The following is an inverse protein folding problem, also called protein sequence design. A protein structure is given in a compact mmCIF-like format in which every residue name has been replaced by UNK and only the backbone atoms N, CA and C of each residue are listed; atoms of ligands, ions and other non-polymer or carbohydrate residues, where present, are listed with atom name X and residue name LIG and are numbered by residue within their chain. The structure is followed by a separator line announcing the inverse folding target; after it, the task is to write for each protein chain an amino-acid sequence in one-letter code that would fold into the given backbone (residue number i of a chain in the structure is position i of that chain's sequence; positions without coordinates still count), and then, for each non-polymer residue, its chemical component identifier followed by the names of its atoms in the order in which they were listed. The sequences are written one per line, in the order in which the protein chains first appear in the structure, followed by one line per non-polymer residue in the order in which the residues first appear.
data_IF_802389266952
#
_entry.id   IF_802389266952
#
_cell.length_a   1.000
_cell.length_b   1.000
_cell.length_c   1.000
_cell.angle_alpha   90.00
_cell.angle_beta   90.00
_cell.angle_gamma   90.00
#
_symmetry.space_group_name_H-M   'P 1'
#
loop_
_entity.id
_entity.type
_entity.pdbx_description
1 polymer ?
#
# COMPACT_ATOMS: atom_id res chain seq x y z
N UNK A 1 10.06 6.55 -1.05
CA UNK A 1 10.67 6.43 -2.56
C UNK A 1 9.50 4.63 -2.83
N UNK A 2 8.26 5.32 -3.01
CA UNK A 2 7.58 4.27 -3.38
C UNK A 2 7.24 3.96 -4.71
N UNK A 3 7.36 5.12 -5.74
CA UNK A 3 7.02 4.79 -7.06
C UNK A 3 7.73 4.60 -8.03
N UNK A 4 8.92 4.71 -7.87
CA UNK A 4 10.23 5.08 -9.06
C UNK A 4 10.82 3.45 -8.89
N UNK A 5 11.28 2.97 -7.82
CA UNK A 5 11.81 1.78 -8.02
C UNK A 5 10.81 0.89 -8.49
N UNK A 6 11.37 -0.55 -9.53
CA UNK A 6 10.39 -1.77 -9.83
C UNK A 6 9.83 -2.45 -8.95
N UNK A 7 10.79 -2.66 -7.51
CA UNK A 7 10.02 -3.48 -6.11
C UNK A 7 9.88 -2.67 -5.29
N UNK A 8 8.87 -2.92 -4.52
CA UNK A 8 8.50 -1.86 -2.87
C UNK A 8 8.26 -3.12 -1.84
N UNK A 9 9.38 -2.98 -1.34
CA UNK A 9 9.50 -3.96 -0.13
C UNK A 9 8.77 -3.47 1.57
N UNK A 10 7.28 -3.82 1.77
CA UNK A 10 6.82 -3.28 2.93
C UNK A 10 6.99 -3.65 4.20
N UNK A 11 7.73 -3.55 5.37
CA UNK A 11 7.73 -4.18 6.34
C UNK A 11 5.85 -3.52 7.42
N UNK A 12 4.89 -4.69 7.54
CA UNK A 12 3.96 -4.48 8.22
C UNK A 12 3.79 -5.31 9.18
N UNK A 13 3.48 -4.76 10.14
CA UNK A 13 3.34 -5.49 11.69
C UNK A 13 1.56 -5.94 11.60
N UNK A 14 1.73 -7.34 11.59
CA UNK A 14 0.66 -7.97 11.53
C UNK A 14 -0.89 -6.97 12.58
N UNK A 15 -0.56 -7.13 13.71
CA UNK A 15 -1.56 -6.12 14.89
C UNK A 15 -2.50 -4.70 13.79
N UNK A 16 -1.57 -4.55 12.87
CA UNK A 16 -2.24 -3.04 12.41
C UNK A 16 -2.65 -3.24 11.48
N UNK A 17 -3.44 -4.36 10.89
CA UNK A 17 -4.23 -4.87 9.97
C UNK A 17 -6.13 -4.41 10.54
N UNK A 18 -6.41 -4.19 9.73
CA UNK A 18 -8.07 -3.22 10.10
C UNK A 18 -8.64 -3.83 9.05
N UNK A 19 -9.89 -4.04 8.84
CA UNK A 19 -11.07 -4.40 8.43
C UNK A 19 -11.37 -3.43 7.07
N UNK A 20 -11.48 -1.95 8.15
CA UNK A 20 -11.92 -0.81 6.81
C UNK A 20 -10.75 0.33 6.41
N UNK A 21 -10.37 1.09 5.18
CA UNK A 21 -10.06 2.41 5.56
C UNK A 21 -10.14 3.46 6.75
N UNK A 22 -11.07 3.53 6.80
CA UNK A 22 -11.77 4.50 8.22
C UNK A 22 -11.66 3.96 9.69
N UNK A 23 -11.64 2.75 10.05
CA UNK A 23 -10.90 2.32 11.09
C UNK A 23 -9.25 2.28 11.57
N UNK A 24 -8.67 2.17 9.91
CA UNK A 24 -7.57 2.46 9.95
C UNK A 24 -6.95 4.22 10.49
N UNK A 25 -8.08 4.80 9.57
CA UNK A 25 -7.36 6.44 9.97
C UNK A 25 -7.97 6.83 11.49
N UNK A 26 -8.59 6.19 12.01
CA UNK A 26 -9.44 6.69 13.40
C UNK A 26 -8.91 6.23 14.45
N UNK A 27 -8.35 4.67 14.39
CA UNK A 27 -7.20 4.10 14.90
C UNK A 27 -6.11 4.70 15.08
N UNK A 28 -5.58 5.46 14.25
CA UNK A 28 -4.08 5.40 14.12
C UNK A 28 -4.01 7.34 14.34
N UNK A 29 -5.39 7.72 14.74
CA UNK A 29 -5.58 8.92 15.22
C UNK A 29 -5.21 10.01 13.97
N UNK A 30 -5.27 10.07 12.68
CA UNK A 30 -4.91 10.64 11.39
C UNK A 30 -5.17 12.19 11.68
N UNK A 31 -6.69 12.74 11.91
CA UNK A 31 -7.04 13.49 12.68
C UNK A 31 -6.36 14.78 13.13
N UNK A 32 -5.57 13.95 14.17
CA UNK A 32 -4.82 14.97 14.84
C UNK A 32 -3.13 15.37 14.03
N UNK A 33 -3.26 15.02 13.39
CA UNK A 33 -2.01 14.76 12.35
C UNK A 33 -1.73 13.75 11.91
N UNK A 34 -1.11 14.12 10.29
CA UNK A 34 -0.66 12.91 9.30
C UNK A 34 0.59 13.03 9.46
N UNK A 35 1.23 11.50 9.20
CA UNK A 35 3.00 11.33 9.08
C UNK A 35 3.19 12.82 8.04
N UNK A 36 4.42 12.77 7.56
CA UNK A 36 4.78 13.61 6.94
C UNK A 36 5.09 13.10 5.56
N UNK A 37 4.63 11.85 5.53
CA UNK A 37 4.64 11.26 3.89
C UNK A 37 3.26 10.11 4.31
N UNK A 38 2.53 10.24 3.29
CA UNK A 38 1.26 8.84 3.72
C UNK A 38 1.19 8.42 1.92
N UNK A 39 0.89 7.62 1.67
CA UNK A 39 0.72 7.05 0.49
C UNK A 39 -0.07 5.78 0.68
N UNK A 40 -1.35 6.22 -0.28
CA UNK A 40 -2.78 5.26 -0.50
C UNK A 40 -2.17 3.92 -1.76
N UNK A 41 -1.51 2.78 -1.26
CA UNK A 41 -1.72 1.87 -1.92
C UNK A 41 -2.41 1.15 -2.31
N UNK A 42 -3.79 1.01 -3.48
CA UNK A 42 -4.68 -0.04 -3.50
C UNK A 42 -3.84 -1.33 -3.84
N UNK A 43 -4.72 -2.78 -4.23
CA UNK A 43 -4.26 -3.54 -4.88
C UNK A 43 -4.10 -3.44 -6.14
N UNK A 44 -3.43 -4.28 -6.66
CA UNK A 44 -3.61 -4.31 -8.42
C UNK A 44 -4.19 -3.49 -9.47
N UNK A 45 -3.74 -2.77 -10.16
CA UNK A 45 -4.55 -1.76 -10.87
C UNK A 45 -4.80 -2.51 -12.38
N UNK A 46 -6.22 -2.77 -12.22
CA UNK A 46 -6.70 -3.61 -13.02
C UNK A 46 -7.16 -2.48 -14.22
N UNK A 47 -7.03 -2.00 -15.00
CA UNK A 47 -7.06 -0.95 -16.07
C UNK A 47 -7.00 -1.73 -17.48
N UNK A 48 -8.17 -2.39 -17.90
CA UNK A 48 -8.08 -3.06 -18.79
C UNK A 48 -7.92 -2.08 -20.57
N UNK A 49 -7.82 -0.75 -20.24
CA UNK A 49 -8.01 0.18 -20.99
C UNK A 49 -7.00 1.21 -21.66
N UNK A 50 -5.84 0.50 -22.06
CA UNK A 50 -5.14 1.19 -23.33
C UNK A 50 -4.99 0.12 -24.47
N UNK A 51 -5.64 0.29 -25.31
CA UNK A 51 -5.78 -0.08 -26.68
C UNK A 51 -5.96 -1.68 -26.68
N UNK A 52 -6.59 -1.88 -26.15
CA UNK A 52 -7.03 -3.87 -25.07
C UNK A 52 -6.17 -4.00 -24.94
N UNK A 53 -4.79 -3.88 -24.73
CA UNK A 53 -3.56 -4.83 -23.77
C UNK A 53 -3.45 -4.29 -22.50
N UNK A 54 -3.44 -5.33 -21.81
CA UNK A 54 -2.91 -5.60 -20.42
C UNK A 54 -1.45 -4.60 -20.35
N UNK A 55 -1.54 -3.27 -19.50
CA UNK A 55 -0.16 -2.93 -19.21
C UNK A 55 -0.10 -2.85 -17.89
N UNK A 56 1.10 -3.84 -17.00
CA UNK A 56 1.51 -4.03 -16.20
C UNK A 56 2.18 -2.88 -15.75
N UNK A 57 2.29 -2.29 -14.17
CA UNK A 57 3.62 -1.48 -13.86
C UNK A 57 3.37 0.10 -14.64
N UNK A 58 2.93 0.36 -15.47
CA UNK A 58 2.28 2.06 -15.98
C UNK A 58 2.98 3.36 -14.58
N UNK A 59 2.37 2.90 -13.74
CA UNK A 59 1.88 4.18 -12.78
C UNK A 59 2.30 3.80 -10.83
N UNK A 60 3.46 2.64 -10.95
CA UNK A 60 4.07 2.47 -9.77
C UNK A 60 5.15 1.46 -9.63
N UNK A 61 5.76 0.57 -8.95
CA UNK A 61 6.27 -0.65 -8.61
C UNK A 61 5.63 -1.76 -9.74
N UNK A 62 6.76 -2.73 -10.10
CA UNK A 62 5.93 -4.09 -10.74
C UNK A 62 5.33 -4.96 -9.85
N UNK A 63 6.21 -4.75 -8.81
CA UNK A 63 6.29 -5.57 -7.82
C UNK A 63 5.90 -5.00 -6.73
N UNK A 64 5.36 -5.42 -5.46
CA UNK A 64 4.83 -5.07 -4.32
C UNK A 64 5.13 -6.36 -3.00
N UNK A 65 5.95 -6.39 -2.21
CA UNK A 65 6.67 -7.38 -1.30
C UNK A 65 5.95 -7.09 -0.22
N UNK A 66 4.85 -7.86 0.76
CA UNK A 66 4.71 -7.43 1.99
C UNK A 66 5.18 -8.18 2.70
N UNK A 67 5.93 -8.38 3.62
CA UNK A 67 6.27 -9.09 4.87
C UNK A 67 5.42 -8.15 5.93
N UNK A 68 5.11 -9.11 6.22
CA UNK A 68 4.23 -9.42 7.85
C UNK A 68 5.49 -9.46 8.71
N UNK A 69 4.95 -8.68 9.96
CA UNK A 69 6.18 -9.04 11.04
C UNK A 69 4.91 -9.56 12.42
N UNK A 70 5.25 -10.70 12.92
CA UNK A 70 4.36 -11.27 14.34
C UNK A 70 5.36 -10.43 15.45
N UNK A 71 5.15 -10.20 16.45
CA UNK A 71 5.02 -9.94 17.22
C UNK A 71 5.79 -11.24 18.23
N UNK A 72 6.87 -11.67 19.13
CA UNK A 72 6.89 -12.62 20.29
C UNK A 72 6.09 -12.52 21.15
N UNK A 73 5.34 -13.96 21.50
CA UNK A 73 4.01 -14.63 21.67
C UNK A 73 4.21 -14.52 23.58
#
# INVERSE_FOLDING_TARGET
MSLVPPVHIVLLDASKIYNTFFEAMSTEGWKNGLPTNSLLISGPSKTADIQQTLAYGAHGPKELIVLLLEGEA
#
